data_IF_088915110964
#
_entry.id   IF_088915110964
#
_cell.length_a   1.000
_cell.length_b   1.000
_cell.length_c   1.000
_cell.angle_alpha   90.00
_cell.angle_beta   90.00
_cell.angle_gamma   90.00
#
_symmetry.space_group_name_H-M   'P 1'
#
loop_
_entity.id
_entity.type
_entity.pdbx_description
1 polymer ?
#
# COMPACT_ATOMS: atom_id res chain seq x y z
N UNK A 1 22.69 -9.00 -13.75
CA UNK A 1 21.36 -9.60 -14.12
C UNK A 1 20.34 -8.49 -14.34
N UNK A 2 19.82 -8.10 -15.28
CA UNK A 2 18.89 -7.15 -15.34
C UNK A 2 17.07 -7.95 -14.54
N UNK A 3 16.96 -7.60 -12.52
CA UNK A 3 15.73 -7.91 -12.62
C UNK A 3 14.16 -7.27 -13.22
N UNK A 4 13.58 -7.85 -13.25
CA UNK A 4 12.33 -7.55 -13.69
C UNK A 4 11.43 -6.86 -12.41
N UNK A 5 11.17 -5.59 -12.81
CA UNK A 5 10.35 -4.67 -11.67
C UNK A 5 8.75 -5.97 -11.05
N UNK A 6 8.87 -5.65 -10.30
CA UNK A 6 8.05 -6.72 -9.14
C UNK A 6 7.27 -6.20 -8.00
N UNK A 7 6.35 -6.39 -7.58
CA UNK A 7 5.68 -5.92 -6.14
C UNK A 7 4.83 -6.97 -5.75
N UNK A 8 5.49 -7.43 -4.85
CA UNK A 8 5.27 -8.66 -3.85
C UNK A 8 4.41 -8.22 -2.23
N UNK A 9 3.55 -9.38 -1.67
CA UNK A 9 2.92 -9.07 -0.84
C UNK A 9 3.27 -10.53 0.19
N UNK A 10 4.65 -10.39 0.89
CA UNK A 10 4.94 -11.40 1.50
C UNK A 10 3.89 -12.31 2.34
N UNK A 11 3.11 -11.35 3.09
CA UNK A 11 2.28 -11.99 3.96
C UNK A 11 1.03 -12.74 3.33
N UNK A 12 0.60 -11.90 2.38
CA UNK A 12 -0.43 -12.11 1.21
C UNK A 12 -1.75 -12.01 2.36
N UNK A 13 -1.91 -11.77 3.31
CA UNK A 13 -3.01 -12.05 4.32
C UNK A 13 -2.32 -11.40 5.82
N UNK A 14 -3.50 -10.72 6.62
CA UNK A 14 -3.18 -10.01 7.79
C UNK A 14 -4.66 -10.33 8.40
N UNK A 15 -4.32 -11.00 9.28
CA UNK A 15 -5.60 -11.08 10.69
C UNK A 15 -5.66 -10.13 11.87
N UNK A 16 -6.71 -8.75 11.69
CA UNK A 16 -6.49 -7.86 11.97
C UNK A 16 -7.32 -8.25 13.48
N UNK A 17 -7.33 -7.56 14.26
CA UNK A 17 -8.12 -7.28 16.06
C UNK A 17 -8.75 -5.82 15.43
N UNK A 18 -9.72 -5.82 16.20
CA UNK A 18 -10.58 -4.74 16.04
C UNK A 18 -10.34 -3.67 16.65
N UNK A 19 -10.24 -2.33 16.20
CA UNK A 19 -9.52 -1.19 17.16
C UNK A 19 -8.34 -1.05 17.12
N UNK A 20 -7.82 -2.31 16.73
CA UNK A 20 -5.78 -1.94 16.28
C UNK A 20 -5.73 -1.59 15.43
N UNK A 21 -4.26 -1.04 15.12
CA UNK A 21 -3.75 -0.77 13.72
C UNK A 21 -3.28 -2.07 13.27
N UNK A 22 -3.40 -2.23 12.18
CA UNK A 22 -3.08 -3.14 11.54
C UNK A 22 -2.03 -2.87 10.05
N UNK A 23 -0.86 -3.85 9.33
CA UNK A 23 0.04 -3.26 8.65
C UNK A 23 -0.01 -4.48 7.48
N UNK A 24 -0.57 -3.59 6.06
CA UNK A 24 -0.93 -4.44 4.77
C UNK A 24 0.66 -4.57 4.23
N UNK A 25 1.59 -5.68 4.43
CA UNK A 25 2.76 -5.39 4.01
C UNK A 25 2.79 -5.54 2.40
N UNK A 26 3.36 -4.78 1.80
CA UNK A 26 4.08 -4.09 0.62
C UNK A 26 5.23 -3.78 0.13
N UNK A 27 5.88 -4.87 -0.99
CA UNK A 27 7.41 -4.46 -1.25
C UNK A 27 6.95 -4.23 -2.76
N UNK A 28 8.31 -3.62 -3.10
CA UNK A 28 9.05 -3.86 -4.35
C UNK A 28 10.15 -3.87 -5.30
N UNK A 29 10.94 -4.38 -5.81
CA UNK A 29 12.12 -4.57 -6.06
C UNK A 29 12.74 -3.08 -6.27
N UNK A 30 13.54 -2.62 -6.33
CA UNK A 30 14.19 -1.23 -6.32
C UNK A 30 15.49 -1.26 -6.86
N UNK A 31 15.92 -1.06 -7.50
CA UNK A 31 17.87 -0.53 -7.38
C UNK A 31 17.82 0.85 -6.95
N UNK A 32 18.53 1.53 -6.32
CA UNK A 32 18.95 1.93 -4.99
C UNK A 32 18.53 3.55 -5.76
N UNK A 33 18.58 3.79 -6.99
CA UNK A 33 18.40 5.40 -8.10
C UNK A 33 17.06 5.57 -7.91
N UNK A 34 16.01 4.54 -7.65
CA UNK A 34 14.36 5.16 -8.12
C UNK A 34 14.28 6.36 -7.65
N UNK A 35 13.99 7.26 -8.58
CA UNK A 35 13.95 8.80 -8.00
C UNK A 35 12.30 8.62 -7.46
N UNK A 36 12.28 9.21 -5.65
CA UNK A 36 10.78 9.30 -4.85
C UNK A 36 9.49 10.45 -5.87
N UNK A 37 10.03 11.03 -7.18
CA UNK A 37 9.66 11.78 -7.70
C UNK A 37 8.55 11.24 -8.88
N UNK A 38 9.02 9.84 -8.93
CA UNK A 38 8.33 9.51 -10.37
C UNK A 38 7.34 7.92 -9.40
N UNK A 39 7.90 7.69 -7.73
CA UNK A 39 7.46 7.10 -7.61
C UNK A 39 5.69 7.34 -7.18
N UNK A 40 5.01 6.45 -7.57
CA UNK A 40 3.78 6.35 -7.72
C UNK A 40 3.19 5.46 -6.44
N UNK A 41 2.46 5.12 -5.01
CA UNK A 41 1.92 4.34 -4.82
C UNK A 41 0.55 4.32 -4.62
N UNK A 42 -0.45 3.23 -4.46
CA UNK A 42 -1.75 3.43 -5.09
C UNK A 42 -2.27 2.08 -4.16
N UNK A 43 -3.02 2.12 -2.80
CA UNK A 43 -3.22 1.32 -2.27
C UNK A 43 -4.89 0.97 -2.43
N UNK A 44 -6.21 0.47 -2.79
CA UNK A 44 -7.59 0.38 -3.35
C UNK A 44 -7.80 -1.03 -2.43
N UNK A 45 -9.37 -0.45 -2.15
CA UNK A 45 -9.66 -2.06 -1.88
C UNK A 45 -10.29 -2.42 -3.39
N UNK A 46 -10.37 -3.84 -3.25
CA UNK A 46 -10.50 -4.84 -4.72
C UNK A 46 -11.99 -4.87 -4.80
N UNK A 47 -12.98 -5.02 -3.56
CA UNK A 47 -14.63 -5.07 -3.96
C UNK A 47 -15.16 -3.76 -5.07
N UNK A 48 -14.93 -2.55 -4.27
CA UNK A 48 -15.17 -1.42 -4.84
C UNK A 48 -14.40 -0.21 -5.44
N UNK A 49 -13.18 -0.72 -5.77
CA UNK A 49 -11.90 0.35 -6.14
C UNK A 49 -11.88 1.10 -4.93
N UNK A 50 -12.42 1.39 -3.82
CA UNK A 50 -11.97 2.95 -2.52
C UNK A 50 -10.66 2.76 -2.75
N UNK A 51 -10.57 4.11 -2.85
CA UNK A 51 -9.06 4.34 -2.57
C UNK A 51 -8.51 4.40 -1.31
N UNK A 52 -7.67 3.86 -0.51
CA UNK A 52 -6.97 3.46 0.77
C UNK A 52 -6.16 4.39 1.12
N UNK A 53 -5.38 4.94 0.24
CA UNK A 53 -4.31 5.63 0.49
C UNK A 53 -3.37 5.80 -0.99
N UNK A 54 -2.72 7.30 -1.34
CA UNK A 54 -2.35 7.13 -2.83
C UNK A 54 -1.09 8.25 -2.32
N UNK A 55 0.23 7.57 -2.93
CA UNK A 55 1.26 8.92 -3.06
C UNK A 55 1.68 9.24 -4.36
N UNK A 56 1.67 10.17 -4.77
CA UNK A 56 2.76 10.66 -5.91
C UNK A 56 3.34 12.20 -5.76
N UNK A 57 3.76 12.42 -6.93
CA UNK A 57 4.74 13.66 -6.76
C UNK A 57 5.39 14.51 -5.24
N UNK A 58 6.08 13.02 -4.98
CA UNK A 58 6.66 13.06 -3.70
C UNK A 58 5.42 13.53 -2.59
N UNK A 59 4.42 13.06 -2.24
CA UNK A 59 3.60 13.65 -1.09
C UNK A 59 2.36 12.46 -1.25
N UNK A 60 1.76 12.42 -0.27
CA UNK A 60 0.18 11.73 0.21
C UNK A 60 -0.79 12.31 -0.43
N UNK A 61 -1.58 11.78 -0.82
CA UNK A 61 -2.85 12.74 -1.83
C UNK A 61 -3.70 12.09 -1.24
N UNK A 62 -4.33 12.71 0.12
CA UNK A 62 -5.18 12.35 0.93
C UNK A 62 -6.25 12.89 0.82
N UNK A 63 -6.82 14.41 -0.34
CA UNK A 63 -7.88 14.42 -1.07
C UNK A 63 -8.43 13.73 -2.34
N UNK A 64 -8.02 12.68 -2.68
CA UNK A 64 -8.37 11.64 -3.07
C UNK A 64 -8.76 10.29 -2.20
N UNK A 65 -8.71 10.12 -1.16
CA UNK A 65 -8.91 9.11 -0.16
C UNK A 65 -10.43 9.16 0.16
N UNK A 66 -10.87 7.75 -0.27
CA UNK A 66 -12.63 7.46 0.13
C UNK A 66 -12.80 7.86 1.83
N UNK A 67 -13.47 8.54 2.23
CA UNK A 67 -13.87 9.22 3.33
C UNK A 67 -13.83 7.87 4.47
N UNK A 68 -13.83 6.88 4.34
CA UNK A 68 -14.31 5.80 5.60
C UNK A 68 -12.14 5.67 5.85
N UNK A 69 -11.43 6.30 5.63
CA UNK A 69 -10.12 5.63 5.71
C UNK A 69 -9.29 7.27 5.71
N UNK A 70 -10.29 8.31 6.00
CA UNK A 70 -9.62 9.37 6.04
C UNK A 70 -9.05 9.65 7.73
N UNK A 71 -7.68 10.16 8.12
CA UNK A 71 -7.31 10.20 9.24
C UNK A 71 -6.48 8.74 9.66
N UNK A 72 -6.41 7.36 9.21
CA UNK A 72 -6.62 6.33 9.34
C UNK A 72 -5.29 5.59 8.89
N UNK A 73 -5.10 6.41 7.81
CA UNK A 73 -3.99 5.55 7.52
C UNK A 73 -2.50 6.81 6.68
N UNK A 74 -1.57 5.60 6.93
CA UNK A 74 0.50 6.18 6.77
C UNK A 74 0.60 5.28 5.65
N UNK A 75 1.71 5.52 4.95
CA UNK A 75 2.74 4.90 4.17
C UNK A 75 4.20 4.91 5.12
N UNK A 76 4.92 4.31 5.00
CA UNK A 76 6.47 3.63 5.90
C UNK A 76 7.44 5.26 4.53
N UNK A 77 6.94 6.51 4.05
CA UNK A 77 7.87 7.08 3.71
C UNK A 77 9.33 7.17 3.62
N UNK A 78 9.68 7.02 4.24
CA UNK A 78 11.22 6.58 4.79
C UNK A 78 12.01 5.35 4.62
N UNK A 79 10.76 4.60 3.77
CA UNK A 79 11.38 2.96 3.65
C UNK A 79 11.22 2.86 2.12
N UNK A 80 10.71 3.98 1.34
CA UNK A 80 10.29 3.18 0.09
C UNK A 80 11.55 3.42 -0.77
N UNK A 81 12.73 3.82 -0.50
CA UNK A 81 14.05 3.65 -0.77
C UNK A 81 14.54 2.32 -0.90
N UNK A 82 14.11 1.55 0.32
CA UNK A 82 14.08 0.04 0.30
C UNK A 82 13.55 -0.89 0.38
N UNK A 83 12.64 -0.27 -0.76
CA UNK A 83 11.33 -1.26 -1.34
C UNK A 83 9.43 -1.08 -0.50
N UNK A 84 9.92 -0.74 0.96
CA UNK A 84 9.00 -0.88 1.79
C UNK A 84 8.05 0.41 1.35
N UNK A 85 6.57 -0.26 0.75
CA UNK A 85 5.76 0.44 0.56
C UNK A 85 4.54 0.46 1.04
N UNK A 86 4.43 -0.49 2.60
CA UNK A 86 3.17 -0.93 3.22
C UNK A 86 2.43 -0.15 3.74
N UNK A 87 1.11 -0.08 3.76
CA UNK A 87 0.43 0.65 4.69
C UNK A 87 -0.51 0.32 6.27
N UNK A 88 -0.07 0.94 6.89
CA UNK A 88 -0.71 0.98 8.03
C UNK A 88 -1.80 1.27 7.90
N UNK A 89 -3.02 0.55 8.73
CA UNK A 89 -4.48 1.13 8.57
C UNK A 89 -4.78 1.28 10.07
N UNK A 90 -4.90 2.37 10.76
CA UNK A 90 -5.24 2.74 12.19
C UNK A 90 -6.71 2.24 12.42
N UNK A 91 -7.24 2.15 13.89
CA UNK A 91 -8.56 1.51 14.39
C UNK A 91 -9.75 0.83 13.17
N UNK A 92 -9.14 -0.26 13.03
CA UNK A 92 -9.46 -1.20 12.27
C UNK A 92 -10.87 -1.49 12.39
N UNK A 93 -11.69 -1.43 11.77
CA UNK A 93 -13.21 -1.55 12.12
C UNK A 93 -13.88 -3.16 10.90
N UNK A 94 -14.58 -3.84 11.08
CA UNK A 94 -15.20 -4.93 11.00
C UNK A 94 -15.71 -5.10 9.37
N UNK A 95 -15.78 -3.08 9.10
CA UNK A 95 -15.69 -3.39 7.64
C UNK A 95 -14.66 -2.84 6.74
N UNK A 96 -13.63 -3.61 7.40
CA UNK A 96 -12.07 -3.37 6.76
C UNK A 96 -12.02 -4.69 6.14
N UNK A 97 -12.55 -5.27 6.51
CA UNK A 97 -12.33 -7.16 6.53
C UNK A 97 -12.56 -7.12 4.13
N UNK A 98 -11.39 -7.64 3.43
CA UNK A 98 -11.59 -7.70 2.49
C UNK A 98 -10.30 -7.98 1.70
N UNK A 99 -9.98 -7.64 0.43
CA UNK A 99 -8.95 -7.60 -0.29
C UNK A 99 -8.70 -6.71 -0.58
N UNK A 100 -7.03 -5.80 -0.86
CA UNK A 100 -6.45 -5.16 -0.63
C UNK A 100 -5.46 -4.88 -1.81
N UNK A 101 -5.09 -4.26 -2.73
CA UNK A 101 -4.62 -4.34 -3.90
C UNK A 101 -3.50 -2.71 -3.65
N UNK A 102 -2.61 -3.60 -3.40
CA UNK A 102 -1.07 -2.36 -3.59
C UNK A 102 -0.50 -2.19 -5.08
N UNK A 103 -0.38 -1.22 -6.03
CA UNK A 103 -0.08 -1.18 -6.94
C UNK A 103 1.49 -0.19 -6.88
N UNK A 104 2.35 -0.35 -7.67
CA UNK A 104 3.10 0.13 -7.61
C UNK A 104 3.67 0.87 -9.16
N UNK A 105 3.99 2.12 -9.40
CA UNK A 105 4.63 2.41 -10.55
C UNK A 105 5.83 3.23 -10.12
N UNK A 106 7.02 2.81 -11.24
CA UNK A 106 8.18 3.86 -10.85
C UNK A 106 8.42 3.90 -12.77
N UNK A 107 9.86 4.70 -12.76
CA UNK A 107 10.74 4.30 -14.08
C UNK A 107 10.87 2.52 -14.67
N UNK A 108 11.09 1.97 -13.81
CA UNK A 108 11.52 0.59 -13.30
C UNK A 108 10.25 0.08 -14.16
N UNK A 109 9.30 0.10 -13.52
CA UNK A 109 8.21 -0.50 -14.43
C UNK A 109 6.66 0.26 -13.73
N UNK A 110 5.32 -1.00 -13.87
CA UNK A 110 4.39 -0.91 -12.99
C UNK A 110 3.68 -2.60 -12.66
N UNK A 111 3.57 -2.87 -11.31
CA UNK A 111 3.38 -3.95 -10.76
C UNK A 111 2.50 -4.16 -9.03
N UNK A 112 1.57 -5.20 -9.15
CA UNK A 112 1.02 -5.07 -7.85
C UNK A 112 0.98 -6.43 -7.31
N UNK A 113 0.26 -5.86 -6.07
CA UNK A 113 0.04 -7.29 -5.72
C UNK A 113 -0.70 -7.63 -4.18
N UNK A 114 -1.80 -8.24 -4.20
CA UNK A 114 -2.67 -8.33 -2.77
C UNK A 114 -2.63 -8.52 -1.10
N UNK A 115 -3.08 -8.15 -0.96
CA UNK A 115 -3.11 -8.54 0.50
C UNK A 115 -4.65 -8.79 1.18
N UNK A 116 -4.77 -9.70 1.65
CA UNK A 116 -5.93 -9.99 2.39
C UNK A 116 -6.12 -9.36 4.15
N UNK A 117 -7.03 -9.07 4.49
CA UNK A 117 -7.34 -8.53 5.44
C UNK A 117 -8.46 -8.81 5.89
N UNK A 118 -8.19 -10.04 7.42
CA UNK A 118 -9.44 -10.94 7.63
C UNK A 118 -9.76 -10.71 9.28
N UNK A 119 -10.69 -10.60 9.81
CA UNK A 119 -10.45 -10.64 11.64
C UNK A 119 -10.33 -12.28 12.43
N UNK A 120 -9.66 -11.88 13.45
CA UNK A 120 -9.13 -13.12 14.92
C UNK A 120 -10.67 -13.16 15.26
#
# INVERSE_FOLDING_TARGET
MNGAFKVTAPQGQVLAVYGRPAVLGCSYTTSETSVLDSLIVTWQRASDNAVVHSFYHGKDQLDKQSAEYSGRTQLFSNEFLKGNVSLRLDKVQKKDEGTYLCTVSSVEGTDKAEVRVNFG
#
